data_IF_320359398323
#
_entry.id   IF_320359398323
#
_cell.length_a   1.000
_cell.length_b   1.000
_cell.length_c   1.000
_cell.angle_alpha   90.00
_cell.angle_beta   90.00
_cell.angle_gamma   90.00
#
_symmetry.space_group_name_H-M   'P 1'
#
loop_
_entity.id
_entity.type
_entity.pdbx_description
1 polymer ?
#
# COMPACT_ATOMS: atom_id res chain seq x y z
N UNK A 1 -8.42 25.54 10.46
CA UNK A 1 -6.96 25.47 11.38
C UNK A 1 -6.77 23.96 10.79
N UNK A 2 -5.72 24.28 10.18
CA UNK A 2 -4.85 22.96 9.82
C UNK A 2 -3.72 22.29 10.72
N UNK A 3 -5.09 21.53 11.28
CA UNK A 3 -4.31 19.80 11.80
C UNK A 3 -2.97 19.26 11.64
N UNK A 4 -2.11 19.95 11.58
CA UNK A 4 -0.55 19.80 11.54
C UNK A 4 -0.45 18.19 11.36
N UNK A 5 -0.93 17.12 10.06
CA UNK A 5 -0.41 15.84 10.47
C UNK A 5 1.32 16.31 10.91
N UNK A 6 1.07 15.40 11.87
CA UNK A 6 2.79 15.74 12.14
C UNK A 6 3.15 14.08 11.59
N UNK A 7 4.29 15.19 10.86
CA UNK A 7 5.43 13.76 9.69
C UNK A 7 5.62 12.63 10.87
N UNK A 8 5.95 11.77 10.80
CA UNK A 8 6.53 10.49 11.60
C UNK A 8 8.14 10.74 11.71
N UNK A 9 8.43 10.70 12.41
CA UNK A 9 10.06 11.02 12.36
C UNK A 9 10.91 9.85 11.49
N UNK A 10 11.84 10.29 10.38
CA UNK A 10 12.21 9.31 9.78
C UNK A 10 14.04 9.12 10.46
N UNK A 11 14.04 8.12 10.46
CA UNK A 11 15.43 6.89 10.74
C UNK A 11 16.24 6.77 10.02
N UNK A 12 17.60 6.60 9.93
CA UNK A 12 18.56 6.26 9.42
C UNK A 12 18.90 5.12 9.88
N UNK A 13 18.82 3.75 9.28
CA UNK A 13 19.07 2.50 10.37
C UNK A 13 20.13 1.66 9.44
N UNK A 14 20.84 0.78 9.86
CA UNK A 14 21.73 -0.42 8.86
C UNK A 14 20.59 -1.76 9.30
N UNK A 15 19.80 -1.89 8.31
CA UNK A 15 18.66 -2.80 8.86
C UNK A 15 19.54 -4.62 8.50
N UNK A 16 19.63 -5.22 9.49
CA UNK A 16 19.64 -6.97 8.99
C UNK A 16 18.62 -7.52 8.06
N UNK A 17 18.83 -8.35 6.80
CA UNK A 17 18.30 -8.98 6.46
C UNK A 17 17.74 -10.08 7.15
N UNK A 18 16.84 -10.10 7.63
CA UNK A 18 15.86 -11.30 8.32
C UNK A 18 15.62 -12.50 7.66
N UNK A 19 15.34 -12.24 6.40
CA UNK A 19 14.21 -13.16 5.37
C UNK A 19 14.21 -12.69 4.12
N UNK A 20 14.43 -13.32 3.05
CA UNK A 20 14.31 -12.70 1.01
C UNK A 20 13.77 -13.81 0.72
N UNK A 21 13.29 -14.00 -0.16
CA UNK A 21 12.19 -14.91 -0.99
C UNK A 21 11.84 -14.16 -1.81
N UNK A 22 11.71 -15.25 -2.85
CA UNK A 22 11.59 -15.04 -4.22
C UNK A 22 10.22 -15.96 -4.49
N UNK A 23 9.46 -14.95 -4.97
CA UNK A 23 8.07 -15.47 -6.04
C UNK A 23 7.73 -15.33 -7.40
N UNK A 24 7.13 -16.25 -8.02
CA UNK A 24 7.18 -16.41 -9.29
C UNK A 24 6.94 -14.77 -10.01
N UNK A 25 7.38 -14.41 -11.54
CA UNK A 25 7.33 -13.30 -12.23
C UNK A 25 8.28 -11.76 -11.24
N UNK A 26 9.22 -12.32 -10.50
CA UNK A 26 10.32 -11.97 -10.29
C UNK A 26 9.76 -11.22 -9.31
N UNK A 27 8.95 -11.13 -8.38
CA UNK A 27 8.60 -10.83 -7.01
C UNK A 27 9.29 -11.16 -5.67
N UNK A 28 9.72 -10.36 -5.14
CA UNK A 28 10.37 -11.07 -3.45
C UNK A 28 9.67 -10.09 -2.25
N UNK A 29 9.73 -10.80 -1.54
CA UNK A 29 8.99 -10.45 0.13
C UNK A 29 10.51 -10.41 0.79
N UNK A 30 10.79 -8.97 1.40
CA UNK A 30 11.91 -8.86 2.31
C UNK A 30 11.83 -8.43 3.32
N UNK A 31 11.66 -9.25 4.55
CA UNK A 31 12.31 -8.43 5.62
C UNK A 31 13.12 -8.17 6.56
N UNK A 32 13.51 -7.22 7.27
CA UNK A 32 14.51 -6.42 7.25
C UNK A 32 14.08 -6.02 9.33
N UNK A 33 15.38 -6.21 9.82
CA UNK A 33 15.28 -5.37 11.36
C UNK A 33 15.30 -4.51 11.62
N UNK A 34 14.72 -3.15 11.34
CA UNK A 34 15.07 -2.22 11.58
C UNK A 34 14.08 -1.35 12.83
N UNK A 35 14.75 -1.24 14.10
CA UNK A 35 13.58 -1.29 15.45
C UNK A 35 12.74 -0.16 14.98
N UNK A 36 13.72 1.09 15.00
CA UNK A 36 13.13 2.42 14.55
C UNK A 36 11.98 3.07 13.78
N UNK A 37 12.18 2.45 12.92
CA UNK A 37 11.15 2.82 11.43
C UNK A 37 10.14 1.29 11.97
N UNK A 38 10.27 0.29 12.59
CA UNK A 38 8.86 -0.55 12.87
C UNK A 38 8.22 -0.27 13.71
N UNK A 39 8.98 0.28 15.04
CA UNK A 39 7.73 0.82 15.91
C UNK A 39 7.06 2.46 15.43
N UNK A 40 7.77 2.95 14.62
CA UNK A 40 7.48 4.23 13.89
C UNK A 40 6.56 4.24 12.57
N UNK A 41 6.08 2.69 11.94
CA UNK A 41 5.63 2.41 11.04
C UNK A 41 4.09 2.71 10.95
N UNK A 42 3.48 3.30 9.69
CA UNK A 42 2.05 3.09 9.45
C UNK A 42 1.53 2.67 8.06
N UNK A 43 0.55 2.36 8.12
CA UNK A 43 -0.17 2.22 7.06
C UNK A 43 -0.05 3.20 6.04
N UNK A 44 0.75 3.01 4.55
CA UNK A 44 0.66 4.04 3.49
C UNK A 44 2.59 4.66 3.81
N UNK A 45 2.95 4.38 4.53
CA UNK A 45 4.39 4.75 5.07
C UNK A 45 5.35 3.93 3.98
N UNK A 46 6.28 4.41 3.86
CA UNK A 46 7.32 3.57 3.28
C UNK A 46 8.76 3.75 3.55
N UNK A 47 9.84 2.92 3.20
CA UNK A 47 11.09 2.99 3.40
C UNK A 47 12.10 3.62 1.88
N UNK A 48 13.41 4.77 2.03
CA UNK A 48 13.79 4.72 0.68
C UNK A 48 15.40 3.70 1.55
N UNK A 49 15.43 2.67 0.60
CA UNK A 49 16.24 1.63 0.95
C UNK A 49 17.12 1.45 -0.44
N UNK A 50 18.83 1.93 -0.05
CA UNK A 50 20.14 1.59 -0.50
C UNK A 50 20.17 -0.04 -1.22
N UNK A 51 19.89 -0.01 -2.26
CA UNK A 51 20.01 -1.44 -2.96
C UNK A 51 20.90 -2.20 -3.40
N UNK A 52 22.55 -1.34 -3.25
CA UNK A 52 23.53 -2.11 -3.37
C UNK A 52 24.69 -0.88 -2.67
N UNK A 53 26.06 -1.50 -2.60
CA UNK A 53 26.94 -0.31 -2.44
C UNK A 53 27.13 0.49 -3.50
N UNK A 54 26.98 0.07 -4.84
CA UNK A 54 27.64 0.79 -6.05
C UNK A 54 26.12 1.67 -6.75
N UNK A 55 25.35 1.58 -5.90
CA UNK A 55 23.94 2.39 -6.23
C UNK A 55 23.87 3.82 -5.46
N UNK A 56 24.31 5.29 -5.57
CA UNK A 56 23.89 6.09 -4.57
C UNK A 56 22.76 6.67 -4.52
N UNK A 57 22.03 6.14 -5.50
CA UNK A 57 20.00 6.58 -5.47
C UNK A 57 19.61 5.21 -4.53
N UNK A 58 18.79 5.46 -3.51
CA UNK A 58 17.98 4.71 -3.28
C UNK A 58 16.38 4.61 -4.11
N UNK A 59 15.59 3.76 -3.43
CA UNK A 59 14.46 2.84 -4.08
C UNK A 59 13.56 3.10 -3.02
N UNK A 60 12.65 4.07 -2.72
CA UNK A 60 11.42 4.09 -2.17
C UNK A 60 10.35 2.59 -2.29
N UNK A 61 10.31 1.85 -1.00
CA UNK A 61 9.49 0.65 -1.28
C UNK A 61 8.53 0.65 0.06
N UNK A 62 7.56 0.09 -0.46
CA UNK A 62 5.84 0.32 0.74
C UNK A 62 5.93 -0.64 2.00
N UNK A 63 6.06 0.18 3.20
CA UNK A 63 5.64 -1.11 3.98
C UNK A 63 4.58 -1.58 3.87
N UNK A 64 4.62 -3.05 3.69
CA UNK A 64 3.58 -4.61 4.06
C UNK A 64 3.32 -4.72 5.42
N UNK A 65 4.58 -4.63 6.13
CA UNK A 65 4.06 -5.23 7.31
C UNK A 65 5.04 -4.33 8.29
N UNK A 66 4.51 -4.34 9.83
CA UNK A 66 5.64 -4.33 10.63
C UNK A 66 5.12 -4.92 12.11
N UNK A 67 6.29 -4.91 12.66
CA UNK A 67 6.31 -5.80 13.94
C UNK A 67 7.36 -4.99 15.08
N UNK A 68 6.64 -3.98 15.80
CA UNK A 68 7.64 -3.10 16.62
C UNK A 68 7.90 -3.91 17.62
N UNK A 69 7.60 -4.47 18.28
CA UNK A 69 8.51 -5.74 19.17
C UNK A 69 8.90 -6.54 19.17
N UNK A 70 9.25 -6.92 17.69
CA UNK A 70 10.23 -7.89 17.06
C UNK A 70 11.02 -7.25 16.68
N UNK A 71 10.36 -5.63 16.16
CA UNK A 71 11.56 -4.83 15.38
C UNK A 71 11.97 -4.45 14.24
N UNK A 72 11.07 -5.62 13.11
CA UNK A 72 10.96 -5.69 11.69
C UNK A 72 10.02 -4.85 10.77
N UNK A 73 10.34 -4.81 9.75
CA UNK A 73 9.20 -4.49 8.82
C UNK A 73 9.48 -5.68 7.34
N UNK A 74 8.60 -5.50 6.97
CA UNK A 74 8.32 -6.74 5.68
C UNK A 74 7.97 -5.49 4.57
N UNK A 75 8.72 -5.97 3.44
CA UNK A 75 8.30 -5.09 1.99
C UNK A 75 8.47 -6.10 0.83
N UNK A 76 7.33 -5.75 -0.33
CA UNK A 76 6.93 -6.50 -1.10
C UNK A 76 7.73 -5.62 -2.35
N UNK A 77 8.68 -6.13 -3.21
CA UNK A 77 8.56 -5.40 -4.69
C UNK A 77 8.85 -6.38 -6.20
N UNK A 78 9.21 -5.77 -6.85
CA UNK A 78 9.13 -6.65 -7.79
C UNK A 78 10.60 -6.78 -8.69
N UNK A 79 11.35 -6.93 -9.30
CA UNK A 79 12.43 -6.94 -9.90
C UNK A 79 12.41 -5.98 -11.45
N UNK A 80 12.96 -4.70 -11.47
CA UNK A 80 12.81 -3.70 -12.49
C UNK A 80 13.60 -2.54 -12.52
N UNK A 81 14.41 -2.26 -13.57
CA UNK A 81 15.71 -2.08 -13.72
C UNK A 81 16.77 -2.41 -12.14
N UNK A 82 18.15 -1.48 -12.42
CA UNK A 82 19.31 -1.87 -12.00
C UNK A 82 19.24 -2.20 -10.36
N UNK A 83 18.47 -1.16 -10.18
CA UNK A 83 18.65 -1.01 -8.26
C UNK A 83 18.02 -2.67 -7.49
N UNK A 84 16.82 -2.46 -7.91
CA UNK A 84 15.76 -3.78 -7.56
C UNK A 84 16.32 -4.98 -8.21
N UNK A 85 16.87 -5.10 -9.10
CA UNK A 85 17.65 -6.39 -9.63
C UNK A 85 18.94 -6.66 -8.63
N UNK A 86 19.88 -5.68 -8.50
CA UNK A 86 20.94 -5.46 -7.03
C UNK A 86 20.06 -6.52 -5.95
N UNK A 87 19.50 -5.35 -5.38
CA UNK A 87 18.11 -5.84 -4.28
C UNK A 87 17.88 -7.35 -4.19
N UNK A 88 17.75 -7.99 -5.15
CA UNK A 88 17.16 -9.27 -5.19
C UNK A 88 18.13 -10.40 -5.11
N UNK A 89 19.72 -9.70 -4.67
CA UNK A 89 21.03 -10.57 -4.55
C UNK A 89 20.83 -10.20 -3.09
N UNK A 90 20.11 -9.85 -2.13
CA UNK A 90 20.66 -9.57 -1.03
C UNK A 90 20.25 -10.76 0.00
N UNK A 91 21.40 -11.18 0.39
CA UNK A 91 20.84 -12.76 1.87
C UNK A 91 20.75 -12.28 2.77
N UNK A 92 19.72 -13.21 3.46
CA UNK A 92 19.62 -13.26 5.18
C UNK A 92 20.86 -12.93 5.58
N UNK A 93 20.91 -12.04 6.89
CA UNK A 93 22.50 -11.77 7.59
C UNK A 93 22.81 -10.39 6.84
N UNK A 94 22.72 -10.12 5.70
CA UNK A 94 23.25 -9.77 5.29
C UNK A 94 22.75 -7.78 5.60
N UNK A 95 23.50 -6.91 5.45
CA UNK A 95 22.90 -5.60 5.90
C UNK A 95 22.99 -4.42 5.12
N UNK A 96 21.27 -4.00 4.80
CA UNK A 96 21.22 -2.81 4.07
C UNK A 96 20.92 -1.80 5.08
N UNK A 97 20.65 -0.62 3.95
CA UNK A 97 20.82 0.74 4.71
C UNK A 97 19.53 1.52 4.24
N UNK A 98 18.34 1.10 5.57
CA UNK A 98 17.08 2.11 5.31
C UNK A 98 16.99 3.46 5.99
N UNK A 99 16.19 4.25 5.13
CA UNK A 99 15.55 5.38 5.74
C UNK A 99 14.26 5.64 5.55
N UNK A 100 13.37 5.51 6.89
CA UNK A 100 12.04 5.57 7.00
C UNK A 100 11.86 5.43 8.73
N UNK A 101 10.15 5.48 8.67
CA UNK A 101 9.35 5.69 7.97
C UNK A 101 8.96 6.68 7.26
N UNK A 102 8.58 7.09 5.89
CA UNK A 102 8.27 8.33 5.22
C UNK A 102 7.24 8.54 4.86
N UNK A 103 6.49 9.69 4.97
CA UNK A 103 4.76 10.02 4.27
C UNK A 103 4.00 9.59 5.27
N UNK A 104 3.10 10.20 5.14
CA UNK A 104 2.08 10.24 5.80
C UNK A 104 0.71 9.22 5.36
N UNK A 105 0.15 8.29 6.22
CA UNK A 105 -0.41 7.21 5.89
C UNK A 105 -1.50 6.99 6.03
N UNK A 106 -3.15 6.07 5.53
CA UNK A 106 -4.02 6.32 5.37
C UNK A 106 -4.77 7.48 6.78
N UNK A 107 -5.95 7.93 6.52
CA UNK A 107 -6.74 8.53 7.50
C UNK A 107 -7.83 7.22 7.98
N UNK A 108 -8.09 7.44 9.10
CA UNK A 108 -9.29 6.82 9.20
C UNK A 108 -10.18 7.63 10.17
N UNK A 109 -11.77 7.25 10.09
CA UNK A 109 -12.56 8.27 10.80
C UNK A 109 -13.58 7.49 11.13
N UNK A 110 -13.80 7.03 12.50
CA UNK A 110 -15.22 6.75 13.06
C UNK A 110 -16.54 6.81 12.39
N UNK A 111 -16.58 7.55 11.40
CA UNK A 111 -18.17 8.07 10.77
C UNK A 111 -17.69 7.03 9.49
N UNK A 112 -16.78 6.46 9.71
CA UNK A 112 -16.73 5.47 8.01
C UNK A 112 -16.06 3.95 8.51
N UNK A 113 -16.65 3.67 9.39
CA UNK A 113 -16.12 2.33 9.95
C UNK A 113 -15.93 0.81 8.92
N UNK A 114 -16.69 1.19 7.83
CA UNK A 114 -16.99 0.05 6.77
C UNK A 114 -15.85 0.18 5.77
N UNK A 115 -14.37 -0.17 5.64
CA UNK A 115 -13.14 0.15 4.88
C UNK A 115 -13.01 -0.72 3.85
N UNK A 116 -13.09 0.07 2.31
CA UNK A 116 -12.63 -1.12 1.38
C UNK A 116 -11.21 -0.97 0.93
N UNK A 117 -10.25 -1.98 0.70
CA UNK A 117 -9.00 -1.90 0.70
C UNK A 117 -8.69 -2.19 -0.33
N UNK A 118 -8.46 -1.44 -1.55
CA UNK A 118 -8.28 -1.91 -3.37
C UNK A 118 -6.62 -1.84 -3.42
N UNK A 119 -6.08 -2.89 -3.32
CA UNK A 119 -4.33 -2.88 -3.72
C UNK A 119 -4.08 -3.56 -4.82
N UNK A 120 -3.40 -3.14 -5.87
CA UNK A 120 -2.90 -3.81 -7.27
C UNK A 120 -1.06 -4.12 -7.24
N UNK A 121 -1.11 -4.94 -7.46
CA UNK A 121 0.77 -5.52 -7.83
C UNK A 121 1.44 -5.43 -6.72
N UNK A 122 2.35 -4.34 -7.06
CA UNK A 122 3.30 -4.04 -5.63
C UNK A 122 2.43 -2.52 -4.88
N UNK A 123 1.53 -2.44 -5.50
CA UNK A 123 0.81 -1.69 -4.58
C UNK A 123 -0.32 -2.15 -2.80
N UNK A 124 -0.19 -3.28 -3.16
CA UNK A 124 -0.80 -4.35 -2.33
C UNK A 124 0.13 -4.28 -1.31
N UNK A 125 1.20 -4.11 -0.48
CA UNK A 125 1.43 -3.43 0.70
C UNK A 125 0.81 -2.60 1.70
N UNK A 126 0.73 -1.24 1.47
CA UNK A 126 0.09 -0.19 1.99
C UNK A 126 -1.22 -1.04 2.40
N UNK A 127 -2.24 -1.40 1.75
CA UNK A 127 -3.53 -1.96 1.95
C UNK A 127 -4.04 -3.15 2.83
N UNK A 128 -2.44 -3.91 2.62
CA UNK A 128 -2.39 -5.29 3.39
C UNK A 128 -2.14 -4.90 5.01
N UNK A 129 -1.09 -3.91 5.53
CA UNK A 129 -0.49 -3.23 6.38
C UNK A 129 -2.19 -2.66 7.26
N UNK A 130 -2.64 -1.77 6.23
CA UNK A 130 -3.79 -1.26 6.73
C UNK A 130 -5.44 -2.12 7.18
N UNK A 131 -5.36 -3.29 6.27
CA UNK A 131 -6.02 -4.58 6.80
C UNK A 131 -5.61 -5.07 8.02
N UNK A 132 -4.36 -5.40 8.29
CA UNK A 132 -3.36 -6.22 9.83
C UNK A 132 -3.58 -5.06 11.02
N UNK A 133 -3.49 -4.33 10.46
CA UNK A 133 -4.03 -2.64 11.59
C UNK A 133 -5.43 -2.60 12.11
N UNK A 134 -6.30 -3.15 11.34
CA UNK A 134 -7.68 -3.30 11.30
C UNK A 134 -8.14 -4.41 12.29
N UNK A 135 -7.40 -5.05 11.93
CA UNK A 135 -7.85 -6.30 12.08
C UNK A 135 -8.13 -6.52 14.06
N UNK A 136 -8.94 -7.48 13.81
CA UNK A 136 -9.73 -7.68 15.32
C UNK A 136 -10.18 -6.52 16.02
N UNK A 137 -10.15 -5.50 15.64
CA UNK A 137 -10.77 -4.20 15.98
C UNK A 137 -11.95 -4.22 16.07
N UNK A 138 -13.47 -4.52 16.68
CA UNK A 138 -14.86 -4.53 16.71
C UNK A 138 -15.00 -3.26 16.03
N UNK A 139 -14.29 -2.06 15.86
CA UNK A 139 -14.79 -0.83 15.55
C UNK A 139 -14.59 -0.43 13.65
N UNK A 140 -14.10 -1.34 13.32
CA UNK A 140 -14.04 -1.34 11.81
C UNK A 140 -14.32 -2.46 11.30
N UNK A 141 -14.73 -2.92 9.80
CA UNK A 141 -15.38 -3.65 9.15
C UNK A 141 -14.56 -3.67 7.71
N UNK A 142 -12.92 -3.96 7.67
CA UNK A 142 -12.21 -4.14 6.48
C UNK A 142 -12.46 -5.61 5.42
N UNK A 143 -12.73 -4.47 4.37
CA UNK A 143 -12.28 -5.95 3.21
C UNK A 143 -11.17 -5.35 2.18
N UNK A 144 -10.68 -6.72 1.89
CA UNK A 144 -10.01 -6.55 0.45
C UNK A 144 -10.20 -7.12 -0.53
N UNK A 145 -9.68 -5.99 -1.38
CA UNK A 145 -9.57 -6.35 -2.90
C UNK A 145 -8.50 -6.15 -3.75
N UNK A 146 -7.47 -7.44 -4.11
CA UNK A 146 -6.52 -7.61 -4.81
C UNK A 146 -6.56 -8.01 -5.91
N UNK A 147 -5.55 -7.58 -7.13
CA UNK A 147 -5.38 -7.45 -8.49
C UNK A 147 -4.12 -7.43 -8.40
N UNK A 148 -4.02 -8.73 -9.67
CA UNK A 148 -2.54 -9.01 -9.92
C UNK A 148 -2.25 -9.78 -11.27
N UNK A 149 -1.77 -9.56 -11.98
CA UNK A 149 -1.33 -10.17 -13.51
C UNK A 149 -0.32 -11.22 -13.23
N UNK A 150 0.34 -11.20 -12.17
CA UNK A 150 1.45 -12.46 -11.87
C UNK A 150 0.48 -13.02 -10.70
N UNK A 151 1.22 -14.36 -10.39
CA UNK A 151 0.75 -15.30 -9.05
C UNK A 151 1.10 -14.24 -7.70
N UNK A 152 0.08 -14.72 -7.00
CA UNK A 152 0.33 -13.58 -5.96
C UNK A 152 1.47 -14.28 -4.96
N UNK A 153 1.98 -12.93 -4.28
CA UNK A 153 3.25 -13.51 -3.51
C UNK A 153 2.79 -13.87 -2.16
N UNK A 154 1.79 -14.93 -1.84
CA UNK A 154 0.95 -15.44 -0.70
C UNK A 154 0.41 -16.45 -1.15
N UNK A 155 0.60 -17.24 0.83
CA UNK A 155 -0.30 -18.21 0.43
C UNK A 155 -1.55 -17.99 0.29
N UNK A 156 -2.82 -18.66 -0.50
CA UNK A 156 -3.83 -18.50 -0.82
C UNK A 156 -4.52 -19.60 -0.05
N UNK A 157 -5.84 -19.74 0.24
CA UNK A 157 -6.81 -20.32 0.93
C UNK A 157 -7.94 -20.80 -0.40
N UNK A 158 -8.37 -22.20 -0.79
CA UNK A 158 -9.57 -22.02 -1.44
C UNK A 158 -11.02 -21.90 -0.86
N UNK A 159 -11.82 -21.11 -1.19
CA UNK A 159 -13.00 -20.95 -0.51
C UNK A 159 -13.98 -21.40 -1.63
N UNK A 160 -14.97 -22.44 -1.80
CA UNK A 160 -15.59 -22.62 -2.80
C UNK A 160 -14.75 -22.77 -4.28
N UNK A 161 -15.45 -21.96 -4.91
CA UNK A 161 -14.73 -21.96 -6.56
C UNK A 161 -13.34 -20.56 -6.28
N UNK A 162 -13.13 -19.53 -5.27
CA UNK A 162 -12.70 -18.45 -5.18
C UNK A 162 -11.21 -18.70 -4.90
N UNK A 163 -10.34 -18.40 -4.83
CA UNK A 163 -9.01 -18.07 -4.06
C UNK A 163 -8.94 -16.93 -3.04
N UNK A 164 -8.80 -17.33 -1.57
CA UNK A 164 -8.46 -15.74 -0.76
C UNK A 164 -7.28 -15.88 -0.03
N UNK A 165 -6.98 -14.81 0.08
CA UNK A 165 -5.65 -14.62 1.28
C UNK A 165 -5.41 -15.05 2.57
N UNK A 166 -5.01 -16.23 2.82
CA UNK A 166 -4.46 -16.91 3.75
C UNK A 166 -4.82 -16.01 4.56
N UNK A 167 -3.87 -15.19 4.89
CA UNK A 167 -3.11 -14.27 6.42
C UNK A 167 -4.68 -13.13 6.25
N UNK A 168 -5.04 -13.06 5.46
CA UNK A 168 -6.28 -11.75 5.59
C UNK A 168 -7.52 -12.81 6.49
N UNK A 169 -8.16 -13.98 5.72
CA UNK A 169 -8.97 -14.81 6.41
C UNK A 169 -8.91 -15.33 7.92
N UNK A 170 -7.53 -15.31 8.35
CA UNK A 170 -7.34 -15.59 9.78
C UNK A 170 -7.30 -14.31 10.38
N UNK A 171 -7.18 -13.46 9.87
CA UNK A 171 -7.24 -11.89 10.88
C UNK A 171 -8.74 -11.62 10.93
N UNK A 172 -9.82 -11.98 10.23
CA UNK A 172 -11.24 -12.09 10.16
C UNK A 172 -11.49 -10.50 9.20
N UNK A 173 -10.16 -10.71 7.86
CA UNK A 173 -10.69 -9.72 6.91
C UNK A 173 -11.00 -10.58 5.41
N UNK A 174 -11.86 -10.55 5.29
CA UNK A 174 -12.54 -11.38 4.19
C UNK A 174 -11.71 -10.65 2.59
N UNK A 175 -10.93 -11.69 1.94
CA UNK A 175 -10.50 -10.92 0.67
C UNK A 175 -11.08 -11.39 -0.61
N UNK A 176 -11.00 -10.62 -1.67
CA UNK A 176 -11.44 -11.22 -2.89
C UNK A 176 -10.25 -10.85 -3.79
N UNK A 177 -9.69 -11.99 -4.63
CA UNK A 177 -8.94 -11.51 -5.56
C UNK A 177 -9.18 -11.43 -6.80
N UNK A 178 -8.32 -10.53 -7.71
CA UNK A 178 -8.88 -10.32 -9.22
C UNK A 178 -7.15 -10.53 -10.23
N UNK A 179 -7.73 -10.81 -11.31
CA UNK A 179 -6.99 -11.05 -12.44
C UNK A 179 -7.09 -10.51 -13.88
N UNK A 180 -6.88 -9.87 -14.40
CA UNK A 180 -6.81 -10.19 -16.01
C UNK A 180 -6.21 -10.94 -16.91
N UNK A 181 -4.87 -11.40 -16.40
CA UNK A 181 -3.97 -12.83 -16.69
C UNK A 181 -4.92 -14.38 -16.38
N UNK A 182 -6.15 -13.84 -16.02
CA UNK A 182 -6.76 -15.38 -15.78
C UNK A 182 -6.50 -16.11 -14.48
N UNK A 183 -5.98 -15.38 -13.83
CA UNK A 183 -4.97 -16.57 -12.29
C UNK A 183 -6.33 -17.64 -12.30
N UNK A 184 -6.18 -18.79 -12.05
CA UNK A 184 -7.00 -19.97 -11.51
C UNK A 184 -7.16 -19.20 -10.17
N UNK A 185 -9.00 -19.34 -9.84
CA UNK A 185 -9.62 -18.89 -8.48
C UNK A 185 -10.01 -17.24 -8.16
N UNK A 186 -9.43 -16.55 -9.14
CA UNK A 186 -9.53 -15.01 -9.25
C UNK A 186 -10.89 -14.67 -9.93
N UNK A 187 -11.13 -13.80 -9.40
CA UNK A 187 -12.36 -13.06 -10.69
C UNK A 187 -11.56 -12.49 -11.84
N UNK A 188 -12.40 -12.77 -12.94
CA UNK A 188 -11.71 -12.40 -14.22
C UNK A 188 -12.05 -11.15 -14.60
N UNK A 189 -10.97 -10.29 -14.82
CA UNK A 189 -11.30 -8.67 -14.69
C UNK A 189 -10.93 -7.81 -13.75
N UNK A 190 -10.87 -6.56 -13.56
CA UNK A 190 -10.06 -5.72 -12.55
C UNK A 190 -10.92 -5.67 -10.96
N UNK A 191 -9.92 -5.53 -10.51
CA UNK A 191 -10.33 -5.31 -8.69
C UNK A 191 -11.44 -4.65 -8.51
N UNK A 192 -11.59 -3.60 -9.39
CA UNK A 192 -12.85 -2.72 -9.26
C UNK A 192 -13.77 -3.27 -9.46
N UNK A 193 -14.17 -4.17 -10.16
CA UNK A 193 -15.72 -4.91 -10.45
C UNK A 193 -16.04 -5.72 -9.31
N UNK A 194 -15.58 -6.86 -8.76
CA UNK A 194 -15.85 -7.09 -7.42
C UNK A 194 -16.31 -6.10 -6.05
N UNK A 195 -15.66 -5.23 -6.07
CA UNK A 195 -15.69 -3.64 -5.34
C UNK A 195 -17.27 -3.73 -5.30
N UNK A 196 -17.34 -2.92 -7.02
CA UNK A 196 -18.73 -2.67 -7.66
C UNK A 196 -19.95 -3.07 -7.00
N UNK A 197 -19.43 -4.61 -7.03
CA UNK A 197 -20.83 -5.66 -6.77
C UNK A 197 -20.51 -5.66 -5.12
N UNK A 198 -19.71 -5.19 -4.30
CA UNK A 198 -20.35 -5.23 -3.00
C UNK A 198 -20.75 -3.94 -2.50
N UNK A 199 -20.50 -2.88 -3.47
CA UNK A 199 -20.57 -1.77 -2.74
C UNK A 199 -22.68 -1.36 -3.34
N UNK A 200 -23.17 -2.07 -4.48
CA UNK A 200 -24.18 -2.13 -5.54
C UNK A 200 -25.02 -2.93 -4.40
N UNK A 201 -24.53 -3.79 -3.35
CA UNK A 201 -25.45 -4.73 -2.30
C UNK A 201 -25.61 -3.87 -0.84
N UNK A 202 -24.89 -3.07 -0.52
CA UNK A 202 -24.92 -2.16 0.61
C UNK A 202 -26.57 -1.47 0.16
N UNK A 203 -26.79 -1.24 1.25
CA UNK A 203 -28.11 -0.57 1.62
C UNK A 203 -27.26 1.17 1.22
N UNK A 204 -28.31 2.10 0.82
CA UNK A 204 -27.50 3.06 -0.01
C UNK A 204 -27.50 4.15 0.90
N UNK A 205 -28.37 3.68 2.71
CA UNK A 205 -28.15 4.69 3.86
C UNK A 205 -26.68 4.46 4.58
N UNK A 206 -26.00 3.35 4.12
CA UNK A 206 -24.71 2.93 4.44
C UNK A 206 -23.79 3.26 4.09
N UNK A 207 -23.84 3.59 2.67
CA UNK A 207 -22.61 4.03 1.83
C UNK A 207 -21.84 5.68 2.05
N UNK A 208 -22.74 5.86 3.32
CA UNK A 208 -22.32 7.67 3.91
C UNK A 208 -20.76 7.00 5.16
N UNK A 209 -21.08 5.67 5.53
CA UNK A 209 -20.33 4.84 6.35
C UNK A 209 -19.24 4.17 5.47
N UNK A 210 -18.33 4.14 4.50
CA UNK A 210 -17.85 3.42 3.34
C UNK A 210 -16.16 4.72 3.00
N UNK A 211 -15.20 3.83 3.39
CA UNK A 211 -13.97 4.95 2.94
C UNK A 211 -13.27 3.81 2.47
N UNK A 212 -12.77 4.68 0.91
CA UNK A 212 -12.25 3.19 -0.14
C UNK A 212 -10.47 3.93 0.21
N UNK A 213 -9.71 3.01 0.12
CA UNK A 213 -8.36 3.18 0.48
C UNK A 213 -7.67 2.19 -0.89
N UNK A 214 -7.14 3.06 -1.92
CA UNK A 214 -6.43 2.58 -2.56
C UNK A 214 -4.58 2.42 -2.73
N UNK A 215 -3.83 1.66 -3.19
CA UNK A 215 -2.39 1.63 -3.69
C UNK A 215 -2.62 0.68 -5.16
N UNK A 216 -1.62 1.15 -5.88
CA UNK A 216 -1.28 0.36 -7.16
C UNK A 216 -0.98 1.35 -8.61
N UNK A 217 -1.17 0.32 -9.95
CA UNK A 217 -1.14 1.19 -10.88
C UNK A 217 -1.81 2.27 -11.02
N UNK A 218 -1.38 3.50 -11.58
CA UNK A 218 -1.95 4.88 -11.91
C UNK A 218 -3.43 4.51 -12.68
N UNK A 219 -3.82 3.40 -13.84
CA UNK A 219 -4.98 3.01 -14.09
C UNK A 219 -6.14 2.43 -13.05
N UNK A 220 -5.35 1.78 -12.06
CA UNK A 220 -6.19 0.93 -10.84
C UNK A 220 -6.81 2.27 -10.23
N UNK A 221 -5.47 3.04 -9.96
CA UNK A 221 -6.19 4.72 -9.00
C UNK A 221 -7.18 5.36 -9.58
N UNK A 222 -7.09 5.22 -11.03
CA UNK A 222 -8.06 6.23 -11.53
C UNK A 222 -9.40 5.55 -11.68
N UNK A 223 -9.36 4.04 -11.40
CA UNK A 223 -10.75 3.45 -11.54
C UNK A 223 -11.23 3.14 -10.02
N UNK A 224 -10.32 3.59 -9.06
CA UNK A 224 -10.60 3.41 -7.62
C UNK A 224 -11.16 4.78 -7.60
N UNK A 225 -11.10 6.20 -7.60
CA UNK A 225 -11.23 7.20 -7.69
C UNK A 225 -13.00 7.33 -8.37
N UNK A 226 -13.08 6.77 -9.23
CA UNK A 226 -14.10 6.41 -10.20
C UNK A 226 -15.68 6.00 -9.47
N UNK A 227 -14.61 5.02 -9.15
CA UNK A 227 -15.79 4.18 -8.23
C UNK A 227 -16.12 4.56 -7.17
N UNK A 228 -15.80 5.86 -6.51
CA UNK A 228 -15.54 6.21 -5.13
C UNK A 228 -16.48 7.50 -5.75
N UNK A 229 -16.39 7.99 -6.41
CA UNK A 229 -16.97 9.13 -7.23
C UNK A 229 -18.70 8.57 -7.62
N UNK A 230 -19.02 7.60 -8.29
CA UNK A 230 -19.69 6.88 -8.65
C UNK A 230 -21.11 6.69 -7.34
N UNK A 231 -20.58 6.10 -6.53
CA UNK A 231 -21.35 5.74 -4.88
C UNK A 231 -21.10 7.17 -4.09
N UNK A 232 -20.57 8.23 -4.19
CA UNK A 232 -20.55 9.18 -3.47
C UNK A 232 -19.43 8.89 -1.94
N UNK A 233 -18.65 8.00 -2.35
CA UNK A 233 -18.05 7.30 -0.91
C UNK A 233 -17.03 8.58 -0.67
N UNK A 234 -16.28 8.23 0.27
CA UNK A 234 -15.04 8.80 0.88
C UNK A 234 -13.80 8.05 0.39
N UNK A 235 -12.84 8.41 -0.15
CA UNK A 235 -11.85 7.63 -0.71
C UNK A 235 -10.17 8.53 -0.75
N UNK A 236 -9.06 7.70 -0.43
CA UNK A 236 -7.96 7.98 0.04
C UNK A 236 -6.99 6.92 -1.03
N UNK A 237 -6.21 7.82 -1.92
CA UNK A 237 -4.88 6.90 -2.82
C UNK A 237 -3.56 7.38 -2.38
N UNK A 238 -3.12 5.92 -2.01
CA UNK A 238 -1.69 5.99 -1.80
C UNK A 238 -0.62 6.01 -3.37
N UNK A 239 0.38 7.19 -3.52
CA UNK A 239 0.87 7.08 -4.99
C UNK A 239 1.98 6.68 -4.71
N UNK A 240 2.97 5.99 -5.88
CA UNK A 240 4.04 6.16 -6.22
C UNK A 240 4.81 6.91 -6.71
N UNK A 241 6.13 7.48 -6.53
CA UNK A 241 6.57 8.18 -7.24
C UNK A 241 7.75 7.73 -7.52
N UNK A 242 8.55 8.44 -8.88
CA UNK A 242 10.20 8.71 -8.88
C UNK A 242 11.13 9.36 -7.57
N UNK A 243 11.76 8.82 -6.63
CA UNK A 243 12.38 9.74 -5.68
C UNK A 243 14.24 9.59 -5.72
N UNK A 244 14.30 10.73 -5.39
CA UNK A 244 15.84 11.33 -5.06
C UNK A 244 16.53 10.95 -3.73
N UNK A 245 15.41 12.07 -3.43
CA UNK A 245 15.52 12.64 -1.57
C UNK A 245 15.02 11.99 -0.56
N UNK A 246 13.61 11.73 -1.48
CA UNK A 246 12.62 11.05 -0.16
C UNK A 246 12.20 12.48 0.91
N UNK A 247 12.17 12.90 1.32
CA UNK A 247 12.65 14.58 2.23
C UNK A 247 12.77 15.38 1.98
N UNK A 248 11.63 15.87 0.76
CA UNK A 248 11.19 16.44 0.37
C UNK A 248 12.38 17.85 -0.19
N UNK A 249 13.51 17.83 -0.43
CA UNK A 249 14.20 18.67 -0.68
C UNK A 249 14.39 19.00 -2.30
N UNK A 250 14.16 17.95 -3.64
CA UNK A 250 14.57 17.89 -4.88
C UNK A 250 13.37 17.96 -5.53
N UNK A 251 12.26 18.05 -4.91
CA UNK A 251 10.88 18.19 -5.67
C UNK A 251 10.55 16.98 -6.58
N UNK A 252 11.59 15.96 -6.75
CA UNK A 252 11.43 15.07 -7.80
C UNK A 252 10.04 14.28 -7.99
N UNK A 253 9.40 14.31 -6.96
CA UNK A 253 8.21 13.32 -6.98
C UNK A 253 6.79 14.46 -6.58
N UNK A 254 6.80 15.39 -7.38
CA UNK A 254 5.84 16.25 -7.47
C UNK A 254 4.74 15.92 -8.36
N UNK A 255 3.69 15.68 -7.59
CA UNK A 255 2.27 15.72 -8.35
C UNK A 255 1.34 16.86 -8.43
N UNK A 256 0.74 17.21 -9.31
CA UNK A 256 -0.81 18.19 -9.53
C UNK A 256 -1.55 17.74 -8.39
N UNK A 257 -2.08 18.52 -7.88
CA UNK A 257 -3.33 18.08 -6.69
C UNK A 257 -4.40 19.35 -6.90
N UNK A 258 -5.49 19.01 -6.85
CA UNK A 258 -6.48 19.86 -6.75
C UNK A 258 -7.12 20.05 -5.31
N UNK A 259 -6.58 21.37 -4.68
CA UNK A 259 -6.89 21.31 -3.23
C UNK A 259 -7.76 22.38 -3.28
N UNK A 260 -8.59 21.96 -1.54
CA UNK A 260 -9.68 23.17 -1.46
C UNK A 260 -9.22 24.57 -1.62
N UNK A 261 -8.32 24.63 -1.29
CA UNK A 261 -7.50 25.98 -2.19
C UNK A 261 -7.20 26.43 -3.04
N UNK A 262 -6.97 25.72 -4.18
CA UNK A 262 -6.90 25.48 -5.33
C UNK A 262 -6.22 24.71 -6.02
N UNK A 263 -5.43 24.48 -7.03
CA UNK A 263 -4.47 23.99 -7.74
C UNK A 263 -2.79 24.22 -6.88
N UNK A 264 -2.64 22.57 -6.74
CA UNK A 264 -1.38 22.65 -5.76
C UNK A 264 -0.21 21.43 -6.46
N UNK A 265 1.09 22.07 -6.22
CA UNK A 265 2.18 20.76 -7.03
C UNK A 265 2.43 20.56 -4.87
N UNK A 266 1.88 19.06 -5.09
CA UNK A 266 2.47 18.26 -3.54
C UNK A 266 3.52 17.28 -4.07
N UNK A 267 4.56 17.05 -3.06
CA UNK A 267 5.50 16.05 -3.09
C UNK A 267 4.91 14.68 -2.48
N UNK A 268 5.02 13.54 -3.02
CA UNK A 268 4.53 12.62 -2.63
C UNK A 268 5.12 11.86 -1.19
N UNK A 269 6.82 12.23 -1.31
CA UNK A 269 7.12 11.99 0.06
C UNK A 269 6.86 12.56 1.37
N UNK A 270 6.74 13.49 1.19
CA UNK A 270 6.71 14.83 2.78
C UNK A 270 4.90 15.45 2.31
N UNK A 271 4.36 15.24 1.20
CA UNK A 271 2.70 15.94 1.91
C UNK A 271 1.81 14.71 1.51
N UNK A 272 2.43 13.66 1.54
CA UNK A 272 1.63 12.24 0.67
C UNK A 272 2.20 11.16 1.63
N UNK A 273 2.11 9.64 0.99
CA UNK A 273 1.87 9.46 -0.17
C UNK A 273 0.44 9.04 -0.34
N UNK A 274 0.09 9.46 0.52
CA UNK A 274 -1.48 9.55 0.76
C UNK A 274 -2.44 10.82 0.49
N UNK A 275 -2.87 10.46 -0.32
CA UNK A 275 -4.04 11.65 -0.71
C UNK A 275 -5.70 11.47 -0.92
N UNK A 276 -6.23 12.31 -0.65
CA UNK A 276 -7.84 12.28 -1.21
C UNK A 276 -8.37 11.93 -2.37
N UNK A 277 -8.46 11.42 -2.84
CA UNK A 277 -9.20 10.66 -4.56
C UNK A 277 -9.00 11.95 -4.88
N UNK A 278 -10.15 12.80 -4.62
CA UNK A 278 -10.87 14.38 -5.70
C UNK A 278 -9.14 14.86 -5.83
N UNK A 279 -8.88 14.51 -4.76
CA UNK A 279 -7.39 16.13 -4.92
C UNK A 279 -6.98 15.44 -6.42
N UNK A 280 -6.12 14.20 -6.75
CA UNK A 280 -5.53 13.75 -7.78
C UNK A 280 -6.13 13.47 -8.87
N UNK A 281 -7.88 12.84 -8.86
CA UNK A 281 -8.58 12.65 -9.89
C UNK A 281 -10.31 13.43 -9.70
N UNK A 282 -10.00 14.68 -9.79
CA UNK A 282 -11.24 15.70 -9.66
C UNK A 282 -12.26 15.17 -10.68
N UNK A 283 -13.76 15.31 -10.05
CA UNK A 283 -14.72 14.45 -10.50
C UNK A 283 -15.38 15.87 -11.29
#
# INVERSE_FOLDING_TARGET
>A
MRAGRDSPPVFVEEGEVLSHREYPGGQYRLRLRTPRCAAAARPGSFVHLRCGSELLQRRPLSIMLADADEGWIELLYKTGGQGLTLLSGAEPGSVLHSMGPIGHGFSLSEARPVVLLLGGGVGIPPVLFQARRLAGNGNWSPRLFLGSELPFPFALEKHGKENRLRCAERWGVPSHLASNAGLEGCHRGNLTEPAREWLDALPGERLSEVAVYACGPTPMLKAAAELAADFGVYAELCLEEYMACAVGGCAGCTVEAHTPDGLAMKRVCVDGPVFPASWIYPS
#
